data_IF_261590911388
#
_entry.id   IF_261590911388
#
_cell.length_a   1.000
_cell.length_b   1.000
_cell.length_c   1.000
_cell.angle_alpha   90.00
_cell.angle_beta   90.00
_cell.angle_gamma   90.00
#
_symmetry.space_group_name_H-M   'P 1'
#
loop_
_entity.id
_entity.type
_entity.pdbx_description
1 polymer ?
#
# COMPACT_ATOMS: atom_id res chain seq x y z
N UNK A 1 24.46 -8.81 -21.45
CA UNK A 1 24.01 -8.52 -20.31
C UNK A 1 23.84 -9.51 -19.69
N UNK A 2 23.85 -9.71 -18.40
CA UNK A 2 23.48 -10.71 -17.82
C UNK A 2 22.02 -10.32 -17.27
N UNK A 3 21.47 -10.98 -17.19
CA UNK A 3 20.00 -11.26 -16.57
C UNK A 3 19.72 -11.88 -15.93
N UNK A 4 20.34 -12.94 -15.29
CA UNK A 4 20.19 -13.95 -14.05
C UNK A 4 19.82 -13.16 -12.68
N UNK A 5 19.50 -13.93 -11.82
CA UNK A 5 18.91 -13.22 -10.62
C UNK A 5 20.33 -13.99 -9.62
N UNK A 6 20.37 -13.27 -8.94
CA UNK A 6 21.59 -13.53 -7.65
C UNK A 6 20.92 -14.47 -7.21
N UNK A 7 21.72 -15.25 -6.24
CA UNK A 7 21.51 -16.78 -5.13
C UNK A 7 20.64 -15.98 -3.88
N UNK A 8 20.78 -14.77 -3.56
CA UNK A 8 19.83 -14.05 -2.34
C UNK A 8 18.43 -14.08 -3.30
N UNK A 9 18.62 -13.03 -4.37
CA UNK A 9 17.37 -12.92 -5.20
C UNK A 9 16.24 -14.72 -5.54
N UNK A 10 17.05 -15.42 -5.81
CA UNK A 10 16.32 -16.66 -5.47
C UNK A 10 15.73 -17.10 -4.43
N UNK A 11 16.75 -17.36 -3.65
CA UNK A 11 16.08 -17.72 -1.93
C UNK A 11 14.96 -16.76 -1.42
N UNK A 12 15.09 -15.52 -1.95
CA UNK A 12 13.40 -14.32 -1.46
C UNK A 12 12.53 -14.64 -2.02
N UNK A 13 12.76 -15.66 -3.55
CA UNK A 13 11.83 -15.54 -4.42
C UNK A 13 11.39 -17.20 -4.00
N UNK A 14 12.04 -18.15 -3.56
CA UNK A 14 11.88 -19.51 -3.19
C UNK A 14 11.19 -19.28 -1.77
N UNK A 15 11.80 -18.14 -0.99
CA UNK A 15 10.68 -18.51 0.77
C UNK A 15 9.30 -18.19 0.62
N UNK A 16 9.65 -16.61 -0.23
CA UNK A 16 7.70 -16.79 -0.22
C UNK A 16 7.11 -17.76 -0.62
N UNK A 17 7.65 -18.21 -2.22
CA UNK A 17 6.98 -18.97 -2.91
C UNK A 17 6.12 -20.02 -2.06
N UNK A 18 7.33 -20.88 -1.14
CA UNK A 18 7.14 -22.04 -0.21
C UNK A 18 5.74 -21.39 0.76
N UNK A 19 5.97 -19.85 1.32
CA UNK A 19 5.31 -19.62 2.38
C UNK A 19 3.85 -19.45 1.98
N UNK A 20 3.93 -18.72 0.53
CA UNK A 20 2.40 -18.70 0.10
C UNK A 20 1.68 -20.27 -0.22
N UNK A 21 2.17 -21.00 -0.66
CA UNK A 21 1.95 -22.45 -1.08
C UNK A 21 1.44 -23.17 0.21
N UNK A 22 2.22 -23.18 0.98
CA UNK A 22 2.15 -23.95 2.51
C UNK A 22 0.96 -23.10 3.10
N UNK A 23 0.78 -22.04 3.34
CA UNK A 23 0.01 -21.26 4.58
C UNK A 23 -1.19 -20.01 3.71
N UNK A 24 -0.89 -19.99 2.07
CA UNK A 24 -2.38 -19.58 2.00
C UNK A 24 -2.93 -19.79 0.65
N UNK A 25 -3.62 -21.26 0.94
CA UNK A 25 -4.38 -21.82 0.31
C UNK A 25 -5.68 -21.31 -0.24
N UNK A 26 -6.50 -21.79 -1.52
CA UNK A 26 -7.38 -21.14 -1.71
C UNK A 26 -8.48 -21.02 -0.99
N UNK A 27 -8.84 -22.18 -0.14
CA UNK A 27 -10.07 -21.83 0.98
C UNK A 27 -9.54 -21.21 2.16
N UNK A 28 -8.68 -21.28 2.83
CA UNK A 28 -7.80 -19.85 3.43
C UNK A 28 -8.00 -18.65 2.90
N UNK A 29 -8.09 -18.21 1.57
CA UNK A 29 -8.25 -16.75 1.19
C UNK A 29 -9.79 -16.91 0.96
N UNK A 30 -10.79 -17.57 0.74
CA UNK A 30 -12.03 -17.45 0.86
C UNK A 30 -12.51 -17.43 2.37
N UNK A 31 -11.92 -18.16 3.06
CA UNK A 31 -12.16 -17.57 4.57
C UNK A 31 -11.74 -16.22 5.01
N UNK A 32 -10.32 -15.91 4.50
CA UNK A 32 -10.08 -14.68 4.52
C UNK A 32 -11.38 -13.30 4.10
N UNK A 33 -11.45 -13.71 3.13
CA UNK A 33 -12.55 -12.47 2.40
C UNK A 33 -14.02 -12.78 3.07
N UNK A 34 -14.39 -13.62 3.59
CA UNK A 34 -15.76 -13.87 4.40
C UNK A 34 -15.62 -13.17 5.81
N UNK A 35 -14.23 -12.92 6.33
CA UNK A 35 -14.07 -12.46 7.30
C UNK A 35 -14.71 -11.17 7.43
N UNK A 36 -14.89 -10.47 8.86
CA UNK A 36 -15.68 -8.60 8.55
C UNK A 36 -14.23 -8.28 8.16
N UNK A 37 -12.68 -8.48 8.75
CA UNK A 37 -12.26 -7.79 8.35
C UNK A 37 -11.32 -7.67 7.21
N UNK A 38 -11.80 -8.81 6.41
CA UNK A 38 -11.00 -8.79 4.93
C UNK A 38 -9.73 -9.37 4.73
N UNK A 39 -9.03 -9.48 5.67
CA UNK A 39 -7.63 -9.67 5.74
C UNK A 39 -7.06 -10.32 7.00
N UNK A 40 -6.01 -11.16 6.61
CA UNK A 40 -5.04 -12.04 8.19
C UNK A 40 -4.33 -11.22 8.27
N UNK A 41 -4.37 -10.83 9.86
CA UNK A 41 -3.32 -10.54 10.87
C UNK A 41 -2.38 -11.23 10.99
N UNK A 42 -2.29 -12.66 11.05
CA UNK A 42 -1.12 -13.74 11.16
C UNK A 42 -0.50 -14.01 10.05
N UNK A 43 -1.56 -13.60 8.66
CA UNK A 43 -0.66 -13.90 7.27
C UNK A 43 0.60 -12.89 7.51
N UNK A 44 0.36 -11.25 7.60
CA UNK A 44 0.48 -10.27 7.63
C UNK A 44 1.94 -10.47 8.69
N UNK A 45 1.79 -10.54 9.33
CA UNK A 45 3.05 -11.20 11.04
C UNK A 45 3.77 -12.32 9.73
N UNK A 46 3.49 -13.29 9.13
CA UNK A 46 4.40 -14.14 8.56
C UNK A 46 5.23 -13.66 7.74
N UNK A 47 4.44 -12.55 6.26
CA UNK A 47 5.04 -11.73 5.26
C UNK A 47 6.03 -10.85 5.99
N UNK A 48 5.73 -10.36 7.37
CA UNK A 48 6.86 -9.65 8.26
C UNK A 48 7.96 -10.03 8.77
N UNK A 49 7.69 -11.82 9.32
CA UNK A 49 8.70 -12.61 9.71
C UNK A 49 9.88 -13.05 8.82
N UNK A 50 9.13 -12.90 7.26
CA UNK A 50 10.21 -13.00 6.44
C UNK A 50 10.70 -11.79 5.92
N UNK A 51 10.24 -10.95 6.20
CA UNK A 51 11.15 -9.67 5.85
C UNK A 51 10.67 -8.85 4.78
N UNK A 52 9.49 -9.64 4.38
CA UNK A 52 8.90 -9.36 3.13
C UNK A 52 8.88 -7.19 3.53
N UNK A 53 7.76 -7.26 4.08
CA UNK A 53 7.55 -6.25 4.68
C UNK A 53 8.60 -4.65 4.85
N UNK A 54 9.67 -5.25 5.33
CA UNK A 54 11.00 -4.38 5.84
C UNK A 54 11.94 -4.21 3.92
N UNK A 55 11.72 -4.86 2.72
CA UNK A 55 12.35 -4.96 2.13
C UNK A 55 12.76 -3.53 1.29
N UNK A 56 11.06 -2.81 1.13
CA UNK A 56 11.70 -1.01 0.87
C UNK A 56 12.26 -0.27 1.95
N UNK A 57 12.49 -0.78 3.29
CA UNK A 57 12.89 0.62 4.11
C UNK A 57 14.27 0.58 4.13
N UNK A 58 15.08 1.41 4.36
CA UNK A 58 16.53 1.70 4.29
C UNK A 58 17.05 0.60 5.37
N UNK A 59 18.29 0.20 5.21
CA UNK A 59 18.78 -0.23 6.37
C UNK A 59 18.75 0.93 7.82
N UNK A 60 19.20 2.09 7.54
CA UNK A 60 19.45 3.21 8.56
C UNK A 60 18.14 3.05 9.02
N UNK A 61 16.97 2.87 8.71
CA UNK A 61 15.66 3.02 9.35
C UNK A 61 15.34 1.76 9.55
N UNK A 62 16.32 0.48 9.90
CA UNK A 62 16.34 -0.77 10.61
C UNK A 62 15.11 -1.72 9.60
N UNK A 63 15.97 -1.73 7.93
CA UNK A 63 14.78 -2.74 6.98
C UNK A 63 15.75 -3.02 6.45
N UNK A 64 15.68 -3.83 5.40
CA UNK A 64 16.79 -4.93 4.51
C UNK A 64 17.65 -3.68 3.34
N UNK A 65 16.59 -2.29 2.78
CA UNK A 65 17.44 -1.70 1.82
C UNK A 65 17.38 -2.13 0.38
N UNK A 66 16.41 -3.30 0.20
CA UNK A 66 16.52 -3.95 -0.90
C UNK A 66 16.03 -3.00 -2.19
N UNK A 67 16.18 -3.67 -3.40
CA UNK A 67 15.94 -2.56 -4.44
C UNK A 67 14.31 -3.03 -5.44
N UNK A 68 14.24 -2.50 -6.22
CA UNK A 68 13.00 -2.76 -7.04
C UNK A 68 13.05 -4.03 -7.77
N UNK A 69 14.60 -4.13 -8.02
CA UNK A 69 14.28 -6.07 -8.16
C UNK A 69 13.72 -7.04 -7.60
N UNK A 70 13.69 -6.89 -6.07
CA UNK A 70 13.71 -7.61 -5.11
C UNK A 70 12.43 -7.75 -4.58
N UNK A 71 11.44 -5.87 -4.57
CA UNK A 71 9.91 -5.53 -4.97
C UNK A 71 9.42 -6.68 -5.55
N UNK A 72 9.70 -6.80 -7.13
CA UNK A 72 9.27 -7.07 -8.25
C UNK A 72 8.87 -8.99 -8.37
N UNK A 73 10.58 -8.69 -7.53
CA UNK A 73 10.15 -10.69 -7.28
C UNK A 73 9.58 -11.32 -6.43
N UNK A 74 9.15 -10.52 -5.20
CA UNK A 74 7.86 -10.54 -3.94
C UNK A 74 6.88 -10.55 -4.45
N UNK A 75 6.32 -9.43 -5.35
CA UNK A 75 5.11 -9.45 -6.00
C UNK A 75 4.89 -10.44 -6.44
N UNK A 76 5.67 -10.80 -7.72
CA UNK A 76 5.76 -11.89 -8.75
C UNK A 76 5.03 -13.26 -8.28
N UNK A 77 6.00 -13.61 -6.77
CA UNK A 77 6.08 -14.99 -6.17
C UNK A 77 4.46 -15.09 -4.87
N UNK A 78 3.71 -13.50 -4.76
CA UNK A 78 2.51 -13.39 -4.10
C UNK A 78 1.49 -13.53 -4.64
N UNK A 79 1.73 -12.90 -6.36
CA UNK A 79 0.42 -13.31 -7.53
C UNK A 79 -0.42 -14.18 -7.38
N UNK A 80 0.31 -16.06 -7.38
CA UNK A 80 -0.56 -16.70 -7.42
C UNK A 80 -1.54 -17.05 -5.95
N UNK A 81 -1.67 -16.51 -5.00
CA UNK A 81 -2.20 -16.48 -3.77
C UNK A 81 -3.28 -15.44 -4.02
N UNK A 82 -3.00 -14.27 -5.18
CA UNK A 82 -3.67 -12.99 -4.76
C UNK A 82 -4.32 -12.46 -3.73
N UNK A 83 -3.22 -12.19 -2.99
CA UNK A 83 -3.16 -11.76 -1.14
C UNK A 83 -4.11 -10.77 -1.00
N UNK A 84 -4.83 -10.89 0.23
CA UNK A 84 -5.82 -9.88 0.30
C UNK A 84 -5.22 -8.84 1.39
N UNK A 85 -3.97 -9.25 2.23
CA UNK A 85 -3.24 -8.30 3.16
C UNK A 85 -2.54 -7.10 2.34
N UNK A 86 -2.73 -5.84 3.18
CA UNK A 86 -2.24 -4.79 1.62
C UNK A 86 -0.63 -4.80 2.27
N UNK A 87 0.02 -5.25 1.23
CA UNK A 87 1.54 -5.84 0.90
C UNK A 87 2.01 -4.65 -0.21
N UNK A 88 0.98 -5.08 -1.38
CA UNK A 88 1.03 -3.16 -2.21
C UNK A 88 0.96 -1.58 -1.18
N UNK A 89 -0.26 -1.81 -1.24
CA UNK A 89 -0.97 -1.06 -0.61
C UNK A 89 0.27 -0.32 0.80
N UNK A 90 0.65 -0.68 1.82
CA UNK A 90 1.45 -0.98 2.93
C UNK A 90 2.67 -0.50 2.33
N UNK A 91 3.12 -1.91 2.01
CA UNK A 91 5.06 -2.16 2.43
C UNK A 91 5.26 -2.03 1.09
N UNK A 92 4.74 -1.82 -0.33
CA UNK A 92 5.62 -0.79 -1.49
C UNK A 92 5.06 0.54 -1.38
N UNK A 93 3.56 0.76 -1.77
CA UNK A 93 2.90 2.33 -1.97
C UNK A 93 3.90 2.96 -0.76
N UNK A 94 2.43 2.96 0.33
CA UNK A 94 3.06 3.75 1.65
C UNK A 94 4.42 3.90 1.99
N UNK A 95 5.54 2.47 2.26
CA UNK A 95 6.53 2.97 2.53
C UNK A 95 7.37 3.80 1.53
N UNK A 96 7.15 3.15 0.43
CA UNK A 96 8.33 4.67 -0.28
C UNK A 96 7.68 5.39 -0.65
N UNK A 97 6.57 6.04 -0.46
CA UNK A 97 5.77 7.58 0.21
C UNK A 97 7.26 8.34 1.40
N UNK A 98 6.41 7.54 2.60
CA UNK A 98 7.38 8.15 3.60
C UNK A 98 8.91 7.95 3.64
N UNK A 99 9.52 6.55 3.09
CA UNK A 99 11.06 6.77 2.26
C UNK A 99 11.60 8.14 1.63
N UNK A 100 10.71 8.31 1.09
CA UNK A 100 11.42 9.34 0.17
C UNK A 100 10.88 10.74 0.17
N UNK A 101 9.95 10.61 1.15
CA UNK A 101 8.91 12.29 1.09
C UNK A 101 9.12 12.61 2.84
N UNK A 102 9.04 11.87 4.16
CA UNK A 102 8.91 12.18 4.99
C UNK A 102 10.47 13.03 5.25
N UNK A 103 10.07 13.48 6.91
CA UNK A 103 10.95 14.10 7.18
C UNK A 103 12.04 12.77 8.13
N UNK A 104 13.28 13.43 8.48
CA UNK A 104 14.13 12.08 9.12
C UNK A 104 13.63 11.81 10.21
N UNK A 105 12.83 12.57 11.29
CA UNK A 105 12.07 12.20 12.41
C UNK A 105 10.80 11.45 12.18
N UNK A 106 10.07 11.98 11.24
CA UNK A 106 9.12 10.74 10.78
C UNK A 106 9.36 9.46 10.07
N UNK A 107 10.24 8.84 9.72
CA UNK A 107 10.93 8.19 9.06
C UNK A 107 11.16 6.97 10.10
N UNK A 108 12.24 7.95 10.77
CA UNK A 108 12.42 6.91 12.19
C UNK A 108 11.70 6.50 12.64
N UNK A 109 10.44 7.30 12.86
CA UNK A 109 8.95 6.89 13.82
C UNK A 109 8.72 5.53 13.31
N UNK A 110 8.04 6.12 11.72
CA UNK A 110 7.10 5.22 10.93
C UNK A 110 7.69 3.75 10.22
N UNK A 111 9.39 3.81 9.31
CA UNK A 111 9.86 2.63 8.78
C UNK A 111 9.98 1.62 9.65
N UNK A 112 10.56 1.69 10.74
CA UNK A 112 10.50 0.51 11.81
C UNK A 112 9.56 0.00 11.57
N UNK A 113 8.46 0.44 12.42
CA UNK A 113 7.11 0.17 12.65
C UNK A 113 6.25 -1.04 11.47
N UNK A 114 6.44 -0.18 10.44
CA UNK A 114 5.93 -0.57 8.92
C UNK A 114 6.05 -1.71 8.73
N UNK A 115 8.08 -2.05 8.52
CA UNK A 115 9.09 -2.82 8.00
C UNK A 115 8.83 -4.11 9.49
N UNK A 116 8.33 -4.30 10.42
CA UNK A 116 8.01 -5.22 11.41
C UNK A 116 6.66 -5.50 11.57
N UNK A 117 5.82 -5.12 10.67
CA UNK A 117 4.16 -5.37 10.22
C UNK A 117 3.14 -4.50 11.84
N UNK A 118 4.27 -3.99 12.87
CA UNK A 118 3.55 -3.36 13.74
C UNK A 118 2.52 -2.11 13.40
N UNK A 119 2.59 -1.36 12.36
CA UNK A 119 1.85 -0.63 12.35
C UNK A 119 1.22 -0.56 10.36
N UNK A 120 -0.02 -0.82 10.00
CA UNK A 120 -0.55 -0.74 8.95
C UNK A 120 -0.66 1.04 8.19
N UNK A 121 0.23 1.29 7.57
CA UNK A 121 -0.03 2.75 7.15
C UNK A 121 -0.43 2.86 5.36
N UNK A 122 -1.43 3.25 5.12
CA UNK A 122 -1.89 3.47 3.95
C UNK A 122 -2.00 5.07 3.25
N UNK A 123 -2.00 4.60 1.99
CA UNK A 123 -2.15 6.25 0.88
C UNK A 123 -3.81 5.98 0.70
N UNK A 124 -4.41 7.54 1.25
CA UNK A 124 -5.30 8.05 0.91
C UNK A 124 -5.57 9.59 -0.16
N UNK A 125 -5.65 8.56 -1.39
CA UNK A 125 -4.96 9.92 -2.35
C UNK A 125 -6.20 9.97 -3.63
N UNK A 126 -6.67 9.14 -4.27
CA UNK A 126 -7.49 8.88 -4.97
C UNK A 126 -9.05 10.05 -4.69
N UNK A 127 -9.36 10.41 -5.82
CA UNK A 127 -11.09 10.87 -5.63
C UNK A 127 -11.76 10.59 -6.62
N UNK A 128 -13.37 10.29 -6.72
CA UNK A 128 -14.15 10.11 -7.47
C UNK A 128 -13.72 11.24 -8.79
N UNK A 129 -13.92 12.41 -8.59
CA UNK A 129 -13.63 13.41 -9.52
C UNK A 129 -12.28 13.42 -10.25
N UNK A 130 -11.12 12.69 -9.57
CA UNK A 130 -9.91 12.73 -10.36
C UNK A 130 -9.73 11.79 -11.36
N UNK A 131 -10.66 10.64 -11.87
CA UNK A 131 -10.30 10.01 -12.69
C UNK A 131 -9.12 9.26 -13.05
N UNK A 132 -8.48 9.06 -12.05
CA UNK A 132 -6.91 8.93 -12.49
C UNK A 132 -5.83 9.47 -12.68
N UNK A 133 -6.12 10.77 -12.42
CA UNK A 133 -4.97 12.18 -12.82
C UNK A 133 -4.96 12.63 -11.10
N UNK A 134 -3.42 12.12 -10.88
CA UNK A 134 -3.14 12.47 -9.75
C UNK A 134 -2.79 13.90 -8.95
N UNK A 135 -2.81 14.85 -10.33
CA UNK A 135 -2.53 16.29 -9.83
C UNK A 135 -4.35 16.67 -8.71
N UNK A 136 -5.15 16.08 -9.32
CA UNK A 136 -6.75 16.11 -9.45
C UNK A 136 -6.86 16.03 -7.48
N UNK A 137 -6.54 16.98 -6.69
CA UNK A 137 -7.33 16.83 -5.40
C UNK A 137 -7.85 17.93 -4.87
N UNK A 138 -9.45 17.43 -5.13
CA UNK A 138 -10.53 18.48 -4.19
C UNK A 138 -10.11 18.50 -2.66
N UNK A 139 -10.02 17.50 -1.81
CA UNK A 139 -9.70 17.57 -0.67
C UNK A 139 -9.00 18.74 0.31
N UNK A 140 -8.83 19.14 0.56
CA UNK A 140 -8.90 20.45 1.36
C UNK A 140 -8.08 20.33 2.56
N UNK A 141 -6.99 21.08 3.05
CA UNK A 141 -6.19 20.80 4.23
C UNK A 141 -6.28 22.75 4.50
N UNK A 142 -7.11 23.20 5.55
CA UNK A 142 -7.05 24.97 5.37
C UNK A 142 -6.13 24.60 7.12
N UNK A 143 -5.46 25.55 7.30
CA UNK A 143 -4.69 26.19 8.11
C UNK A 143 -5.48 26.61 9.33
N UNK A 144 -5.59 26.20 11.05
CA UNK A 144 -6.41 26.15 11.90
C UNK A 144 -5.38 26.81 13.33
N UNK A 145 -4.86 27.45 13.66
CA UNK A 145 -4.40 27.73 14.81
C UNK A 145 -2.69 27.33 14.79
N UNK A 146 -2.29 26.26 15.15
CA UNK A 146 -1.17 25.73 15.32
C UNK A 146 -1.02 24.27 14.23
N UNK A 147 -2.21 24.02 13.51
CA UNK A 147 -2.00 22.89 12.41
C UNK A 147 -2.89 23.00 11.66
N UNK A 148 -3.83 21.87 10.65
CA UNK A 148 -4.84 22.14 9.95
C UNK A 148 -6.01 21.60 10.32
N UNK A 149 -7.17 22.00 9.43
CA UNK A 149 -8.55 20.86 9.29
C UNK A 149 -8.59 20.45 7.85
N UNK A 150 -8.70 19.22 7.80
CA UNK A 150 -8.83 18.69 6.65
C UNK A 150 -10.38 18.18 6.08
N UNK A 151 -10.69 18.40 5.06
CA UNK A 151 -12.15 18.44 4.93
C UNK A 151 -12.08 17.95 3.42
N UNK A 152 -12.85 16.91 3.01
CA UNK A 152 -13.24 16.23 1.72
C UNK A 152 -13.49 14.52 1.40
N UNK A 153 -12.99 13.82 0.16
CA UNK A 153 -13.76 12.40 0.52
C UNK A 153 -12.47 11.84 0.08
N UNK A 154 -12.06 10.84 -0.04
CA UNK A 154 -11.07 9.84 -1.21
C UNK A 154 -11.90 8.77 -1.06
N UNK A 155 -11.76 8.08 -2.20
CA UNK A 155 -12.31 7.02 -2.85
C UNK A 155 -11.52 5.61 -2.77
N UNK A 156 -12.13 4.49 -2.56
CA UNK A 156 -11.37 3.50 -3.11
C UNK A 156 -10.44 3.11 -2.70
N UNK A 157 -9.98 3.62 -1.51
CA UNK A 157 -8.50 3.42 -0.84
C UNK A 157 -8.92 2.26 -0.22
N UNK A 158 -7.96 1.20 -0.56
CA UNK A 158 -7.75 0.19 -0.87
C UNK A 158 -7.46 -0.25 0.91
N UNK A 159 -8.41 -1.43 1.59
CA UNK A 159 -7.88 -1.71 3.06
C UNK A 159 -8.34 -0.66 4.04
N UNK A 160 -8.39 0.12 3.62
CA UNK A 160 -8.25 1.63 4.62
C UNK A 160 -8.89 0.80 6.21
N UNK A 161 -9.71 -0.24 6.25
CA UNK A 161 -10.07 -0.09 7.49
C UNK A 161 -9.17 -1.39 8.55
N UNK A 162 -8.19 -1.67 7.84
CA UNK A 162 -6.90 -2.30 8.18
C UNK A 162 -5.73 -1.59 9.06
N UNK A 163 -6.41 -0.13 8.36
CA UNK A 163 -4.84 0.97 8.12
C UNK A 163 -5.00 1.23 10.18
N UNK A 164 -3.91 1.35 10.30
CA UNK A 164 -3.33 2.07 12.02
C UNK A 164 -3.85 3.91 11.74
N UNK A 165 -3.29 3.88 10.61
CA UNK A 165 -3.27 5.73 10.09
C UNK A 165 -3.31 5.96 8.70
N UNK A 166 -3.63 6.78 7.89
CA UNK A 166 -3.47 7.09 6.61
C UNK A 166 -2.78 7.67 6.41
N UNK A 167 -2.25 7.93 5.17
CA UNK A 167 -1.37 9.18 4.26
C UNK A 167 -2.48 9.80 3.47
N UNK A 168 -3.24 11.21 4.29
CA UNK A 168 -3.82 11.72 3.19
C UNK A 168 -3.70 12.70 2.42
N UNK A 169 -3.86 12.48 1.43
CA UNK A 169 -3.55 13.62 0.38
C UNK A 169 -4.17 14.98 0.46
N UNK A 170 -4.08 16.24 0.52
CA UNK A 170 -4.89 17.38 0.97
C UNK A 170 -4.64 18.60 0.25
N UNK A 171 -4.92 19.45 -0.37
CA UNK A 171 -4.69 21.22 -0.88
C UNK A 171 -4.16 21.97 0.09
N UNK A 172 -3.27 22.23 0.21
CA UNK A 172 -3.04 23.46 1.19
C UNK A 172 -3.25 25.18 0.65
N UNK A 173 -2.79 24.63 -0.94
CA UNK A 173 -2.97 25.80 -2.09
C UNK A 173 -3.67 25.80 -3.16
N UNK A 174 -3.76 26.69 -3.79
CA UNK A 174 -3.97 26.44 -5.64
C UNK A 174 -5.67 25.60 -5.82
N UNK A 175 -5.58 25.38 -6.85
CA UNK A 175 -7.13 24.63 -7.64
C UNK A 175 -6.58 23.22 -7.58
N UNK A 176 -7.38 22.50 -7.94
CA UNK A 176 -7.81 20.90 -8.19
C UNK A 176 -7.24 20.83 -9.59
N UNK A 177 -6.66 20.31 -10.10
CA UNK A 177 -5.22 19.80 -10.68
C UNK A 177 -4.23 20.70 -10.95
N UNK A 178 -3.36 21.43 -10.10
CA UNK A 178 -2.89 22.77 -10.21
C UNK A 178 -1.27 21.39 -9.25
N UNK A 179 -0.34 21.49 -10.27
CA UNK A 179 0.88 20.65 -9.67
C UNK A 179 1.38 21.34 -8.47
N UNK A 180 1.19 21.92 -8.15
CA UNK A 180 1.96 22.80 -6.61
C UNK A 180 0.44 22.89 -5.79
N UNK A 181 1.06 22.87 -4.22
CA UNK A 181 -0.19 23.37 -3.18
C UNK A 181 -0.78 21.66 -2.71
N UNK A 182 -0.18 20.64 -3.38
CA UNK A 182 -0.99 19.11 -2.82
C UNK A 182 0.04 19.03 -1.76
N UNK A 183 -0.16 18.27 -0.62
CA UNK A 183 0.53 17.92 0.94
C UNK A 183 -0.19 16.69 1.22
N UNK A 184 0.61 16.02 1.93
CA UNK A 184 0.12 14.34 2.79
C UNK A 184 0.03 14.86 4.07
N UNK A 185 -0.96 14.38 5.05
CA UNK A 185 -1.02 14.26 6.24
C UNK A 185 -1.45 12.92 6.71
N UNK A 186 -0.96 12.92 7.71
CA UNK A 186 -0.48 11.82 8.79
C UNK A 186 -1.81 11.78 9.73
N UNK A 187 -2.77 10.81 9.56
CA UNK A 187 -4.51 10.88 9.79
C UNK A 187 -4.57 9.52 10.67
N UNK A 188 -4.53 9.26 12.09
CA UNK A 188 -4.75 8.18 12.67
C UNK A 188 -6.55 7.79 12.17
N UNK A 189 -6.87 6.71 11.96
CA UNK A 189 -7.62 6.05 11.60
C UNK A 189 -8.63 6.19 12.35
N UNK A 190 -8.93 6.75 13.64
CA UNK A 190 -9.75 6.75 15.01
C UNK A 190 -9.91 8.34 14.67
N UNK A 191 -9.70 8.98 14.28
CA UNK A 191 -9.16 10.60 14.44
C UNK A 191 -10.69 11.01 14.20
N UNK A 192 -11.26 12.06 15.37
CA UNK A 192 -12.51 12.61 15.29
C UNK A 192 -12.73 13.51 13.81
N UNK A 193 -13.92 12.98 13.28
CA UNK A 193 -14.20 13.50 12.01
C UNK A 193 -13.94 12.49 11.30
N UNK A 194 -13.17 11.58 11.04
CA UNK A 194 -12.91 10.73 9.59
C UNK A 194 -13.72 9.64 10.17
N UNK A 195 -14.47 9.36 8.79
CA UNK A 195 -15.74 8.24 8.89
C UNK A 195 -14.91 7.05 7.81
N UNK A 196 -14.67 6.09 7.41
CA UNK A 196 -14.81 5.03 6.66
C UNK A 196 -15.92 4.10 6.54
N UNK A 197 -16.51 4.51 4.58
CA UNK A 197 -17.39 3.63 4.69
C UNK A 197 -17.14 2.39 3.77
N UNK A 198 -16.48 1.22 4.54
CA UNK A 198 -16.35 0.12 4.25
C UNK A 198 -17.11 -0.57 2.74
N UNK A 199 -16.61 -1.53 2.06
CA UNK A 199 -17.58 -2.07 1.09
C UNK A 199 -16.50 -3.31 0.38
N UNK A 200 -16.87 -4.08 -0.14
CA UNK A 200 -16.01 -5.35 -1.02
C UNK A 200 -15.87 -5.02 -2.62
N UNK A 201 -14.94 -5.29 -3.02
CA UNK A 201 -14.52 -5.28 -4.30
C UNK A 201 -14.67 -6.76 -5.12
N UNK A 202 -14.69 -6.42 -6.43
CA UNK A 202 -14.83 -7.12 -7.44
C UNK A 202 -14.00 -8.49 -7.25
N UNK A 203 -12.96 -8.18 -6.58
CA UNK A 203 -11.97 -9.40 -6.70
C UNK A 203 -11.56 -9.76 -5.00
N UNK A 204 -12.82 -9.66 -4.04
CA UNK A 204 -13.14 -9.96 -3.02
C UNK A 204 -12.18 -9.45 -1.87
N UNK A 205 -11.64 -8.52 -2.32
CA UNK A 205 -10.80 -7.16 -1.16
C UNK A 205 -11.76 -6.24 -0.85
N UNK A 206 -11.17 -5.63 0.63
CA UNK A 206 -11.92 -4.19 1.17
C UNK A 206 -11.51 -3.31 0.44
N UNK A 207 -11.95 -2.38 0.07
CA UNK A 207 -11.88 -0.76 0.03
C UNK A 207 -12.62 -0.12 0.69
N UNK A 208 -12.55 1.69 1.08
CA UNK A 208 -13.58 2.39 2.17
C UNK A 208 -13.13 3.84 1.20
N UNK A 209 -14.81 4.02 1.09
CA UNK A 209 -14.77 5.98 1.02
C UNK A 209 -14.09 6.49 2.38
N UNK A 210 -13.23 7.17 2.45
CA UNK A 210 -12.40 8.07 3.22
C UNK A 210 -13.17 9.43 3.35
N UNK A 211 -14.22 9.92 4.19
CA UNK A 211 -14.71 10.97 4.50
C UNK A 211 -14.21 11.83 5.16
N UNK A 212 -13.47 13.28 5.09
CA UNK A 212 -12.75 14.21 6.40
C UNK A 212 -13.72 15.66 6.66
N UNK A 213 -14.68 15.06 8.18
CA UNK A 213 -15.67 16.26 8.48
C UNK A 213 -14.60 17.23 9.41
N UNK A 214 -13.78 17.73 8.99
CA UNK A 214 -13.08 19.03 10.17
C UNK A 214 -12.09 18.26 10.67
N UNK A 215 -11.46 16.91 9.92
CA UNK A 215 -10.42 16.36 11.10
C UNK A 215 -8.92 17.24 11.32
N UNK A 216 -9.06 17.56 12.33
CA UNK A 216 -8.04 18.43 13.09
C UNK A 216 -6.77 17.27 13.25
N UNK A 217 -5.90 17.91 12.38
CA UNK A 217 -4.36 17.37 12.39
C UNK A 217 -3.37 18.63 13.18
N UNK A 218 -2.35 18.47 13.83
CA UNK A 218 -1.10 19.27 14.11
C UNK A 218 -0.32 19.83 13.02
N UNK A 219 0.56 20.51 13.18
CA UNK A 219 1.20 21.14 11.53
C UNK A 219 2.43 20.17 11.70
N UNK A 220 2.80 19.36 12.32
CA UNK A 220 3.97 17.61 12.45
C UNK A 220 2.94 16.92 11.91
N UNK A 221 1.56 16.46 11.54
CA UNK A 221 1.13 15.41 10.64
C UNK A 221 1.68 15.48 9.29
N UNK A 222 2.01 17.10 8.97
CA UNK A 222 1.89 17.01 7.38
C UNK A 222 3.76 16.01 6.86
N UNK A 223 3.40 15.35 6.50
CA UNK A 223 4.34 14.63 5.71
C UNK A 223 5.31 15.58 4.46
N UNK A 224 6.85 15.62 5.26
CA UNK A 224 7.74 16.58 4.32
C UNK A 224 7.11 17.77 4.45
N UNK A 225 7.26 18.33 3.31
CA UNK A 225 6.97 19.77 3.12
C UNK A 225 5.93 20.11 2.60
N UNK A 226 5.12 21.01 3.29
CA UNK A 226 3.66 21.31 2.99
C UNK A 226 3.50 21.42 1.80
N UNK A 227 2.96 21.48 0.53
CA UNK A 227 2.54 21.85 -0.83
C UNK A 227 3.22 21.42 -1.89
N UNK A 228 4.24 20.41 -1.85
CA UNK A 228 5.01 19.84 -2.52
C UNK A 228 5.23 18.26 -2.25
N UNK A 229 3.82 17.32 -2.15
CA UNK A 229 3.72 16.12 -2.24
C UNK A 229 3.29 15.30 -3.69
N UNK A 230 2.79 16.06 -4.42
CA UNK A 230 3.01 15.63 -5.87
C UNK A 230 3.65 14.71 -6.43
N UNK A 231 5.07 15.27 -6.67
CA UNK A 231 5.73 14.45 -7.24
C UNK A 231 6.15 13.27 -6.89
N UNK A 232 6.55 13.44 -5.32
CA UNK A 232 6.52 12.00 -4.38
C UNK A 232 5.45 11.07 -4.55
N UNK A 233 4.14 12.01 -4.70
CA UNK A 233 2.79 10.83 -4.72
C UNK A 233 3.19 10.00 -6.02
N UNK A 234 3.36 10.90 -7.12
CA UNK A 234 3.24 10.24 -8.52
C UNK A 234 4.76 8.94 -8.78
N UNK A 235 5.99 9.32 -8.11
CA UNK A 235 6.79 8.18 -8.07
C UNK A 235 6.65 7.19 -7.42
N UNK A 236 6.19 7.15 -6.14
CA UNK A 236 5.15 6.08 -5.28
C UNK A 236 4.43 5.80 -6.20
N UNK A 237 3.56 5.96 -6.91
CA UNK A 237 2.42 5.62 -7.65
C UNK A 237 2.79 4.65 -8.64
N UNK A 238 3.86 5.23 -9.53
CA UNK A 238 4.45 4.38 -10.41
C UNK A 238 5.11 3.08 -9.74
N UNK A 239 5.90 3.52 -8.69
CA UNK A 239 6.87 2.11 -8.06
C UNK A 239 5.17 1.50 -7.33
N UNK A 240 4.21 1.68 -7.14
CA UNK A 240 3.06 0.86 -6.62
C UNK A 240 2.94 0.09 -8.49
N UNK A 241 2.73 0.95 -9.46
CA UNK A 241 2.50 -0.04 -10.74
C UNK A 241 3.08 -0.83 -11.08
N UNK A 242 4.44 -0.37 -10.89
CA UNK A 242 5.67 -1.89 -11.51
C UNK A 242 5.16 -3.29 -10.73
N UNK A 243 5.39 -3.01 -9.59
CA UNK A 243 4.80 -3.89 -8.27
C UNK A 243 3.41 -4.78 -8.88
N UNK A 244 2.62 -3.56 -8.81
CA UNK A 244 1.18 -4.92 -9.66
C UNK A 244 1.61 -5.36 -10.89
N UNK A 245 2.00 -4.98 -11.92
CA UNK A 245 2.75 -5.57 -12.90
C UNK A 245 3.21 -6.97 -12.89
N UNK A 246 4.28 -7.21 -11.65
CA UNK A 246 4.85 -8.28 -11.55
C UNK A 246 3.71 -9.08 -10.64
N UNK A 247 3.00 -8.82 -9.81
CA UNK A 247 1.92 -9.63 -9.19
C UNK A 247 1.03 -9.85 -10.61
N UNK A 248 0.45 -9.16 -11.56
CA UNK A 248 -0.09 -9.49 -12.55
C UNK A 248 0.59 -10.88 -13.40
N UNK A 249 2.27 -10.71 -13.49
CA UNK A 249 2.74 -11.79 -13.97
C UNK A 249 2.14 -13.01 -13.42
N UNK A 250 2.32 -13.07 -11.98
CA UNK A 250 2.43 -13.98 -11.18
C UNK A 250 1.10 -14.84 -11.12
N UNK A 251 0.47 -13.99 -11.19
CA UNK A 251 -1.13 -14.39 -11.66
C UNK A 251 -1.32 -15.53 -13.04
N UNK A 252 -0.61 -14.67 -13.80
CA UNK A 252 -0.49 -14.79 -15.01
C UNK A 252 -0.02 -16.45 -15.54
N UNK A 253 0.86 -16.66 -14.50
CA UNK A 253 1.76 -17.47 -14.69
C UNK A 253 1.19 -19.03 -13.92
N UNK A 254 0.23 -18.67 -12.99
CA UNK A 254 -0.21 -19.48 -12.26
C UNK A 254 -1.41 -20.13 -12.83
N UNK A 255 -2.23 -18.75 -13.53
CA UNK A 255 -3.68 -19.96 -14.55
C UNK A 255 -3.22 -20.47 -15.51
N UNK A 256 -1.52 -20.01 -16.09
CA UNK A 256 -1.09 -20.90 -17.45
C UNK A 256 -0.89 -22.75 -17.16
N UNK A 257 -0.51 -22.56 -15.68
CA UNK A 257 -0.03 -23.55 -15.04
C UNK A 257 -1.47 -24.94 -14.66
N UNK A 258 -2.49 -24.09 -14.10
CA UNK A 258 -3.47 -24.53 -13.69
C UNK A 258 -3.95 -24.84 -14.85
N UNK A 259 -4.13 -24.20 -16.00
CA UNK A 259 -4.53 -24.94 -17.54
C UNK A 259 -3.81 -25.60 -18.19
N UNK A 260 -2.45 -25.97 -18.11
CA UNK A 260 -1.84 -27.19 -18.32
C UNK A 260 -2.24 -28.65 -17.66
N UNK A 261 -2.25 -28.40 -16.20
CA UNK A 261 -2.81 -29.13 -15.20
C UNK A 261 -4.32 -30.39 -16.08
N UNK A 262 -5.45 -28.79 -16.16
CA UNK A 262 -6.14 -29.58 -16.19
C UNK A 262 -6.42 -29.99 -17.82
N UNK A 263 -5.60 -29.75 -18.57
CA UNK A 263 -5.61 -30.13 -20.24
C UNK A 263 -4.87 -31.88 -19.63
N UNK A 264 -4.12 -31.69 -19.02
CA UNK A 264 -3.54 -33.37 -18.93
C UNK A 264 -4.48 -34.15 -18.43
N UNK A 265 -5.46 -33.87 -17.87
CA UNK A 265 -6.26 -34.90 -16.91
C UNK A 265 -7.63 -34.46 -17.44
N UNK A 266 -8.31 -34.19 -18.61
CA UNK A 266 -9.31 -33.88 -19.38
C UNK A 266 -9.54 -34.99 -20.21
N UNK A 267 -10.50 -35.85 -19.97
CA UNK A 267 -10.66 -36.74 -21.48
C UNK A 267 -11.88 -35.82 -21.96
N UNK A 268 -11.87 -35.86 -23.46
CA UNK A 268 -13.08 -35.95 -24.04
C UNK A 268 -12.81 -37.07 -25.20
#
# INVERSE_FOLDING_TARGET
MDFSFSEEQQQLQDAISRFVQGDYSFERRKGIIASPEGWSKEVWQGLADLGVLAMNVPEADGGLGYGPLETLLAMQATGPAMLCEPLLDGAVIATALVRDFASDEQRAELLPAMGAGERIVLLAHSEAAARGDAAWVETRAIKSGDGFLLQGQKAVVSLASAADELLVSARTDGAPGDAQGVSVFRVPRNAPGLELKAYGTLDGRRAAEVILREVRVPASACLGTAGAALPAIERTLDVGLAALCAEALGVMEATVNATIEYLKTRQQ
#
